data_IF_034494043016
#
_entry.id   IF_034494043016
#
_cell.length_a   1.000
_cell.length_b   1.000
_cell.length_c   1.000
_cell.angle_alpha   90.00
_cell.angle_beta   90.00
_cell.angle_gamma   90.00
#
_symmetry.space_group_name_H-M   'P 1'
#
loop_
_entity.id
_entity.type
_entity.pdbx_description
1 polymer ?
#
# COMPACT_ATOMS: atom_id res chain seq x y z
N UNK A 1 5.14 2.01 -17.02
CA UNK A 1 4.19 3.41 -17.68
C UNK A 1 3.34 4.01 -16.33
N UNK A 2 3.27 4.72 -16.22
CA UNK A 2 2.24 6.14 -15.59
C UNK A 2 1.26 6.49 -16.67
N UNK A 3 0.43 6.73 -17.14
CA UNK A 3 -0.52 7.80 -17.73
C UNK A 3 -1.54 8.47 -17.00
N UNK A 4 -2.37 9.63 -16.64
CA UNK A 4 -3.10 9.91 -16.31
C UNK A 4 -4.68 9.56 -17.32
N UNK A 5 -4.83 8.52 -17.19
CA UNK A 5 -5.94 8.24 -17.97
C UNK A 5 -7.94 7.66 -17.48
N UNK A 6 -8.53 9.03 -17.11
CA UNK A 6 -9.61 8.73 -16.48
C UNK A 6 -10.65 8.20 -17.28
N UNK A 7 -10.45 7.56 -18.67
CA UNK A 7 -11.49 6.97 -19.56
C UNK A 7 -10.88 5.60 -19.36
N UNK A 8 -9.71 5.18 -19.37
CA UNK A 8 -9.34 3.73 -18.98
C UNK A 8 -10.21 3.44 -17.39
N UNK A 9 -9.71 4.32 -16.49
CA UNK A 9 -10.14 4.15 -15.23
C UNK A 9 -11.92 3.38 -15.32
N UNK A 10 -12.45 4.16 -15.43
CA UNK A 10 -13.44 3.77 -16.14
C UNK A 10 -14.57 2.84 -16.57
N UNK A 11 -13.71 2.37 -17.81
CA UNK A 11 -13.68 1.20 -18.08
C UNK A 11 -13.36 0.03 -17.37
N UNK A 12 -12.20 0.07 -16.98
CA UNK A 12 -11.98 -1.10 -15.61
C UNK A 12 -12.65 -1.11 -14.52
N UNK A 13 -13.45 -0.15 -13.73
CA UNK A 13 -14.52 0.06 -12.92
C UNK A 13 -15.93 -0.30 -13.08
N UNK A 14 -16.08 -0.46 -14.88
CA UNK A 14 -17.44 -1.08 -15.15
C UNK A 14 -17.06 -2.14 -15.41
N UNK A 15 -16.01 -2.70 -15.90
CA UNK A 15 -15.41 -4.67 -15.98
C UNK A 15 -15.62 -5.19 -15.08
N UNK A 16 -15.08 -4.60 -13.57
CA UNK A 16 -15.47 -5.10 -12.33
C UNK A 16 -17.09 -4.86 -11.59
N UNK A 17 -17.40 -4.62 -12.64
CA UNK A 17 -19.01 -4.30 -11.88
C UNK A 17 -19.91 -3.17 -11.63
N UNK A 18 -18.92 -2.24 -11.27
CA UNK A 18 -19.13 -0.46 -10.77
C UNK A 18 -20.12 0.33 -11.50
N UNK A 19 -20.41 0.19 -12.45
CA UNK A 19 -21.68 0.95 -13.66
C UNK A 19 -22.27 1.96 -13.09
N UNK A 20 -23.01 1.07 -11.64
CA UNK A 20 -24.01 1.81 -11.64
C UNK A 20 -24.03 3.15 -10.74
N UNK A 21 -24.26 4.25 -10.88
CA UNK A 21 -24.41 5.43 -10.38
C UNK A 21 -25.25 5.86 -9.44
N UNK A 22 -25.38 6.79 -8.16
CA UNK A 22 -25.84 7.86 -7.27
C UNK A 22 -26.26 9.08 -8.37
N UNK A 23 -27.27 9.91 -7.47
CA UNK A 23 -27.55 11.01 -8.48
C UNK A 23 -26.16 12.16 -7.63
N UNK A 24 -25.50 11.95 -7.01
CA UNK A 24 -24.14 12.75 -6.55
C UNK A 24 -22.48 12.19 -7.58
N UNK A 25 -23.14 11.46 -8.40
CA UNK A 25 -22.33 10.68 -9.85
C UNK A 25 -21.44 9.85 -9.00
N UNK A 26 -21.46 9.61 -7.72
CA UNK A 26 -20.77 8.31 -7.42
C UNK A 26 -21.33 7.10 -7.73
N UNK A 27 -20.25 6.10 -7.65
CA UNK A 27 -20.20 4.14 -8.21
C UNK A 27 -20.90 3.92 -6.97
N UNK A 28 -22.04 2.54 -7.30
CA UNK A 28 -22.99 1.89 -6.13
C UNK A 28 -21.81 0.94 -6.25
N UNK A 29 -21.62 0.65 -4.92
CA UNK A 29 -21.06 -1.19 -4.76
C UNK A 29 -22.31 -2.05 -5.05
N UNK A 30 -21.98 -3.24 -4.38
CA UNK A 30 -22.70 -4.27 -4.27
C UNK A 30 -23.74 -4.52 -3.81
N UNK A 31 -23.36 -3.65 -2.31
CA UNK A 31 -24.50 -3.53 -1.27
C UNK A 31 -25.34 -2.75 -1.42
N UNK A 32 -25.23 -1.63 -2.18
CA UNK A 32 -25.98 -0.57 -2.62
C UNK A 32 -25.34 0.76 -1.71
N UNK A 33 -24.43 0.68 -1.01
CA UNK A 33 -23.69 1.91 -0.83
C UNK A 33 -22.44 2.60 -1.88
N UNK A 34 -22.66 4.02 -1.56
CA UNK A 34 -21.38 4.68 -2.82
C UNK A 34 -20.65 3.83 -2.74
N UNK A 35 -19.50 4.24 -3.64
CA UNK A 35 -17.69 4.16 -3.46
C UNK A 35 -17.10 4.97 -2.62
N UNK A 36 -17.00 4.66 -1.19
CA UNK A 36 -16.39 5.43 -0.72
C UNK A 36 -15.00 4.91 -0.37
N UNK A 37 -13.68 5.31 -0.12
CA UNK A 37 -12.45 5.07 0.57
C UNK A 37 -12.33 5.95 1.70
N UNK A 38 -11.60 5.89 2.29
CA UNK A 38 -11.59 6.22 3.96
C UNK A 38 -10.01 5.97 3.91
N UNK A 39 -9.13 7.13 3.34
CA UNK A 39 -7.56 7.03 3.42
C UNK A 39 -7.06 7.54 4.59
N UNK A 40 -6.04 7.18 5.55
CA UNK A 40 -5.26 7.33 7.01
C UNK A 40 -3.97 7.86 6.54
N UNK A 41 -4.00 9.03 7.49
CA UNK A 41 -2.41 9.69 7.62
C UNK A 41 -2.28 10.26 9.23
N UNK A 42 -0.70 10.40 9.31
CA UNK A 42 -0.37 11.38 10.49
C UNK A 42 -0.18 12.59 10.20
N UNK A 43 -0.93 12.73 9.14
CA UNK A 43 -0.87 14.01 8.94
C UNK A 43 0.49 15.23 9.51
N UNK A 44 1.54 14.42 9.28
CA UNK A 44 2.49 14.83 10.07
C UNK A 44 3.07 16.49 8.75
N UNK A 45 2.83 16.24 7.52
CA UNK A 45 3.25 16.40 6.43
C UNK A 45 2.15 17.20 5.46
N UNK A 46 2.42 18.75 5.18
CA UNK A 46 1.17 19.42 4.82
C UNK A 46 1.16 18.50 3.25
N UNK A 47 2.54 18.24 2.66
CA UNK A 47 2.63 17.99 1.28
C UNK A 47 1.53 16.52 1.10
N UNK A 48 1.42 15.80 1.96
CA UNK A 48 0.64 14.71 1.68
C UNK A 48 -0.66 15.09 1.87
N UNK A 49 -1.12 15.96 2.61
CA UNK A 49 -2.63 16.50 2.45
C UNK A 49 -2.76 17.21 1.69
N UNK A 50 -1.80 17.92 1.18
CA UNK A 50 -2.45 18.40 -0.47
C UNK A 50 -2.05 17.34 -1.54
N UNK A 51 -1.60 16.60 -1.45
CA UNK A 51 -1.69 15.66 -2.69
C UNK A 51 -2.90 14.53 -2.32
N UNK A 52 -3.64 14.84 -1.65
CA UNK A 52 -4.74 13.82 -1.16
C UNK A 52 -6.08 14.79 -1.86
N UNK A 53 -5.92 15.67 -1.27
CA UNK A 53 -7.02 16.85 -2.04
C UNK A 53 -6.97 16.82 -3.84
N UNK A 54 -5.71 16.74 -4.45
CA UNK A 54 -5.89 16.61 -5.57
C UNK A 54 -6.34 14.75 -5.91
N UNK A 55 -5.82 13.89 -5.22
CA UNK A 55 -6.21 12.13 -5.50
C UNK A 55 -7.89 12.50 -5.69
N UNK A 56 -8.86 13.34 -4.36
CA UNK A 56 -9.98 12.94 -3.81
C UNK A 56 -10.67 14.27 -5.34
N UNK A 57 -10.37 14.76 -6.20
CA UNK A 57 -10.42 15.76 -7.21
C UNK A 57 -10.26 14.69 -8.20
N UNK A 58 -9.10 13.69 -8.88
CA UNK A 58 -9.50 13.27 -9.88
C UNK A 58 -10.12 11.57 -9.68
N UNK A 59 -10.04 11.52 -8.39
CA UNK A 59 -10.86 10.35 -8.16
C UNK A 59 -12.57 10.37 -8.49
N UNK A 60 -13.46 11.78 -7.60
CA UNK A 60 -14.12 12.08 -7.72
C UNK A 60 -15.03 12.00 -9.31
N UNK A 61 -14.22 12.44 -10.47
CA UNK A 61 -13.87 12.14 -11.60
C UNK A 61 -14.54 10.95 -12.24
N UNK A 62 -14.08 9.88 -11.69
CA UNK A 62 -14.40 8.71 -12.08
C UNK A 62 -15.21 7.79 -10.76
N UNK A 63 -16.19 8.43 -10.24
CA UNK A 63 -17.01 8.62 -9.55
C UNK A 63 -16.85 7.97 -7.87
N UNK A 64 -15.55 7.92 -7.45
CA UNK A 64 -14.95 7.30 -6.43
C UNK A 64 -15.07 8.31 -5.01
N UNK A 65 -15.57 8.57 -4.31
CA UNK A 65 -15.50 9.38 -3.24
C UNK A 65 -13.78 9.35 -2.13
N UNK A 66 -13.14 10.10 -1.74
CA UNK A 66 -12.09 9.71 -1.12
C UNK A 66 -12.30 10.95 0.22
N UNK A 67 -12.22 10.03 1.32
CA UNK A 67 -12.25 10.58 2.63
C UNK A 67 -10.69 10.80 3.48
N UNK A 68 -10.72 11.94 3.81
CA UNK A 68 -8.89 11.89 4.34
C UNK A 68 -9.13 11.96 6.41
N UNK A 69 -8.23 11.18 6.75
CA UNK A 69 -8.94 11.22 7.96
C UNK A 69 -7.26 11.12 9.01
N UNK A 70 -6.76 12.28 9.23
CA UNK A 70 -5.48 12.53 10.15
C UNK A 70 -5.37 12.32 12.01
N UNK A 71 -4.72 11.47 12.22
CA UNK A 71 -4.47 11.02 13.73
C UNK A 71 -3.02 11.05 14.34
N UNK A 72 -2.99 10.91 15.26
CA UNK A 72 -1.51 10.89 15.83
C UNK A 72 -0.86 9.50 14.83
N UNK A 73 0.51 9.36 14.98
CA UNK A 73 1.39 8.62 13.78
C UNK A 73 0.78 7.15 15.15
N UNK A 74 1.40 7.41 16.27
CA UNK A 74 1.23 5.92 17.24
C UNK A 74 -0.33 5.20 17.44
N UNK A 75 -1.09 6.21 17.06
CA UNK A 75 -2.40 5.45 16.85
C UNK A 75 -2.80 5.23 15.51
N UNK A 76 -1.95 5.94 14.36
CA UNK A 76 -2.08 5.30 13.16
C UNK A 76 -1.67 3.88 12.79
N UNK A 77 -1.21 3.69 13.47
CA UNK A 77 0.36 2.96 13.46
C UNK A 77 -0.29 1.50 14.39
N UNK A 78 -1.07 1.40 15.18
CA UNK A 78 -1.67 0.74 16.38
C UNK A 78 -3.09 0.21 15.47
N UNK A 79 -3.67 1.19 14.67
CA UNK A 79 -4.97 0.95 13.87
C UNK A 79 -4.64 0.39 12.61
N UNK A 80 -3.26 0.50 12.00
CA UNK A 80 -2.76 -0.26 10.98
C UNK A 80 -2.18 -1.67 11.00
N UNK A 81 -1.87 -2.10 11.99
CA UNK A 81 -1.46 -3.48 12.66
C UNK A 81 -2.85 -4.06 13.18
N UNK A 82 -3.76 -3.51 13.67
CA UNK A 82 -4.95 -4.14 14.21
C UNK A 82 -5.59 -4.13 12.36
N UNK A 83 -5.51 -4.17 11.64
CA UNK A 83 -6.39 -4.00 10.44
C UNK A 83 -7.86 -3.30 10.29
N UNK A 84 -7.86 -2.00 10.93
CA UNK A 84 -8.63 -0.92 10.69
C UNK A 84 -8.55 0.28 9.84
N UNK A 85 -7.76 -0.31 9.19
CA UNK A 85 -7.21 0.97 8.40
C UNK A 85 -7.83 0.07 6.88
N UNK A 86 -8.79 0.90 6.20
CA UNK A 86 -8.95 0.77 4.97
C UNK A 86 -8.22 0.76 3.56
N UNK A 87 -7.11 2.25 3.53
CA UNK A 87 -5.97 2.68 3.32
C UNK A 87 -5.17 3.83 3.78
N UNK A 88 -4.15 3.59 3.50
CA UNK A 88 -3.25 4.39 4.48
C UNK A 88 -2.50 5.42 2.94
N UNK A 89 -2.03 6.76 3.77
CA UNK A 89 -0.76 7.29 2.95
C UNK A 89 0.65 7.83 3.74
N UNK A 90 1.68 7.33 3.17
CA UNK A 90 3.08 7.92 3.67
C UNK A 90 3.94 7.77 2.73
N UNK A 91 5.40 8.42 3.27
CA UNK A 91 6.56 8.71 2.43
C UNK A 91 6.77 7.18 2.06
N UNK A 92 6.62 7.33 0.74
CA UNK A 92 7.05 5.92 0.03
C UNK A 92 8.96 4.90 0.35
N UNK A 93 9.20 4.83 -0.26
CA UNK A 93 10.94 4.43 0.31
C UNK A 93 11.58 5.07 -0.02
N UNK A 94 12.25 5.30 1.09
CA UNK A 94 13.61 6.42 1.96
C UNK A 94 14.45 6.77 0.66
N UNK A 95 15.14 5.11 0.32
CA UNK A 95 16.12 5.43 -1.14
C UNK A 95 15.50 5.38 -1.57
N UNK A 96 15.95 6.47 -2.21
CA UNK A 96 15.88 7.54 -3.72
C UNK A 96 16.92 6.76 -4.81
N UNK A 97 17.17 6.45 -5.01
CA UNK A 97 18.81 5.67 -5.63
C UNK A 97 18.98 4.07 -5.31
N UNK A 98 18.05 2.97 -5.10
CA UNK A 98 18.28 1.85 -4.51
C UNK A 98 20.01 1.25 -5.54
N UNK A 99 20.74 0.47 -4.77
CA UNK A 99 21.53 -0.47 -5.76
C UNK A 99 21.08 -1.80 -5.04
N UNK A 100 21.70 -3.39 -5.96
CA UNK A 100 21.82 -4.45 -5.43
C UNK A 100 22.42 -4.51 -4.34
N UNK A 101 23.49 -3.60 -3.97
CA UNK A 101 24.44 -4.17 -2.49
C UNK A 101 23.37 -3.70 -1.52
N UNK A 102 22.61 -2.48 -1.81
CA UNK A 102 21.17 -1.89 -0.06
C UNK A 102 20.22 -2.79 0.08
N UNK A 103 20.46 -2.82 1.22
CA UNK A 103 19.16 -3.37 2.34
C UNK A 103 18.32 -4.28 1.18
N UNK A 104 17.34 -4.61 0.51
CA UNK A 104 15.91 -5.07 0.14
C UNK A 104 15.24 -4.46 1.19
N UNK A 105 14.81 -4.15 2.59
CA UNK A 105 13.98 -4.41 3.71
C UNK A 105 12.57 -3.76 3.47
N UNK A 106 12.45 -2.84 2.65
CA UNK A 106 11.49 -2.45 2.05
C UNK A 106 10.61 -2.90 1.06
N UNK A 107 11.26 -3.77 0.44
CA UNK A 107 11.05 -4.58 -0.25
C UNK A 107 10.25 -6.09 -0.34
N UNK A 108 10.34 -6.25 1.32
CA UNK A 108 9.44 -7.14 1.73
C UNK A 108 8.77 -7.01 3.49
N UNK A 109 8.15 -8.11 4.08
CA UNK A 109 7.44 -7.61 4.92
C UNK A 109 8.47 -8.11 6.18
N UNK A 110 9.31 -6.92 6.83
CA UNK A 110 10.27 -7.05 8.05
C UNK A 110 10.18 -6.40 8.80
N UNK A 111 9.10 -5.65 9.02
CA UNK A 111 9.03 -4.97 10.31
C UNK A 111 7.54 -4.57 10.12
N UNK A 112 6.77 -3.87 11.27
CA UNK A 112 5.50 -3.86 12.10
C UNK A 112 4.98 -2.37 11.68
N UNK A 113 5.91 -1.53 10.94
CA UNK A 113 5.40 0.04 10.23
C UNK A 113 5.28 0.24 9.33
N UNK A 114 5.58 -1.14 8.31
CA UNK A 114 5.28 -1.30 6.56
C UNK A 114 3.98 -1.33 6.55
N UNK A 115 3.07 -0.13 5.92
CA UNK A 115 1.53 -0.19 6.06
C UNK A 115 1.31 -0.99 5.10
N UNK A 116 1.40 -1.86 4.35
CA UNK A 116 0.97 -2.57 2.82
C UNK A 116 1.10 -4.35 3.73
N UNK A 117 1.62 -4.21 4.57
CA UNK A 117 1.89 -5.97 5.35
C UNK A 117 1.89 -5.73 6.51
N UNK A 118 1.64 -4.80 7.72
CA UNK A 118 1.89 -4.68 8.93
C UNK A 118 2.14 -6.10 9.92
N UNK A 119 0.98 -7.19 9.66
CA UNK A 119 1.21 -8.44 10.54
C UNK A 119 1.71 -9.26 9.89
N UNK A 120 2.09 -9.24 8.66
CA UNK A 120 3.25 -10.03 7.82
C UNK A 120 4.51 -9.45 8.80
N UNK A 121 4.86 -8.47 8.36
CA UNK A 121 6.21 -7.72 9.24
C UNK A 121 6.55 -7.93 10.52
N UNK A 122 5.19 -7.79 11.54
CA UNK A 122 5.70 -8.54 12.99
C UNK A 122 5.82 -9.44 12.96
N UNK A 123 5.52 -10.54 12.03
CA UNK A 123 5.89 -11.84 12.22
C UNK A 123 7.24 -11.96 11.85
N UNK A 124 7.29 -11.98 11.21
CA UNK A 124 9.15 -11.32 10.39
C UNK A 124 10.09 -11.19 11.58
N UNK A 125 9.84 -9.83 12.05
CA UNK A 125 10.67 -9.19 12.84
C UNK A 125 10.50 -10.02 14.29
N UNK A 126 9.15 -10.51 15.14
CA UNK A 126 9.29 -11.56 16.04
C UNK A 126 9.85 -12.74 16.18
N UNK A 127 9.94 -13.07 14.68
CA UNK A 127 9.97 -14.76 14.87
C UNK A 127 9.39 -15.57 14.85
N UNK A 128 8.14 -15.13 13.97
CA UNK A 128 6.68 -15.93 14.67
C UNK A 128 6.16 -15.97 15.70
N UNK A 129 6.40 -14.87 16.61
CA UNK A 129 6.02 -14.77 17.86
C UNK A 129 4.71 -13.90 18.04
N UNK A 130 4.39 -12.77 16.95
CA UNK A 130 3.14 -12.05 16.72
C UNK A 130 2.83 -11.86 15.15
N UNK A 131 1.55 -11.35 15.46
CA UNK A 131 0.93 -11.25 13.49
C UNK A 131 1.06 -12.43 12.86
N UNK A 132 0.96 -12.54 11.32
CA UNK A 132 0.99 -13.74 10.74
C UNK A 132 2.09 -14.29 9.64
N UNK A 133 2.13 -15.31 9.19
CA UNK A 133 3.18 -15.63 7.99
C UNK A 133 2.29 -15.26 6.87
N UNK A 134 2.79 -14.88 5.84
CA UNK A 134 2.74 -14.29 4.71
C UNK A 134 1.66 -15.86 3.77
N UNK A 135 0.60 -15.74 3.75
CA UNK A 135 -0.01 -16.61 3.08
C UNK A 135 -0.27 -16.66 1.61
N UNK A 136 0.21 -15.09 0.75
CA UNK A 136 -0.21 -14.80 -0.82
C UNK A 136 2.18 -15.33 -1.11
N UNK A 137 1.65 -16.33 -1.96
CA UNK A 137 3.19 -16.83 -2.28
C UNK A 137 4.06 -16.05 -3.46
N UNK A 138 3.53 -14.88 -3.66
CA UNK A 138 4.65 -13.65 -4.01
C UNK A 138 5.46 -13.32 -2.82
N UNK A 139 4.39 -13.08 -1.66
CA UNK A 139 5.08 -12.78 -0.24
C UNK A 139 5.94 -13.65 0.24
N UNK A 140 5.26 -14.41 -0.04
CA UNK A 140 6.48 -16.00 0.57
C UNK A 140 7.63 -15.96 -0.11
N UNK A 141 8.12 -15.71 -1.50
CA UNK A 141 8.87 -15.51 -2.65
C UNK A 141 9.75 -14.15 -1.94
N UNK A 142 9.09 -13.12 -1.79
CA UNK A 142 9.77 -12.13 -1.28
C UNK A 142 10.76 -12.04 0.02
N UNK A 143 9.88 -12.50 1.00
CA UNK A 143 10.94 -12.59 2.58
C UNK A 143 11.98 -14.21 2.08
N UNK A 144 11.98 -15.23 1.42
CA UNK A 144 12.96 -16.13 0.84
C UNK A 144 14.04 -15.21 -0.16
N UNK A 145 13.66 -14.38 -1.23
CA UNK A 145 14.77 -13.40 -1.64
C UNK A 145 15.48 -13.20 -0.86
N UNK A 146 14.78 -12.46 0.50
CA UNK A 146 15.70 -11.15 1.12
C UNK A 146 15.93 -12.06 2.28
N UNK A 147 15.66 -13.33 2.24
CA UNK A 147 17.31 -14.60 3.48
C UNK A 147 18.69 -14.80 2.60
N UNK A 148 17.97 -14.76 0.89
CA UNK A 148 19.11 -15.33 -0.02
C UNK A 148 19.83 -14.05 0.22
N UNK A 149 19.35 -12.89 0.10
CA UNK A 149 20.06 -11.75 -0.11
C UNK A 149 21.23 -11.29 1.32
N UNK A 150 20.47 -11.49 2.45
CA UNK A 150 21.45 -11.16 3.55
C UNK A 150 22.13 -12.52 3.85
N UNK A 151 22.27 -13.59 3.61
CA UNK A 151 22.98 -14.86 3.39
C UNK A 151 24.13 -14.54 2.23
N UNK A 152 24.06 -13.57 1.25
CA UNK A 152 24.85 -13.88 0.01
C UNK A 152 26.07 -12.91 0.16
N UNK A 153 27.36 -13.97 0.43
CA UNK A 153 28.69 -12.76 0.39
C UNK A 153 28.83 -11.95 -1.06
N UNK A 154 28.44 -12.71 -2.13
CA UNK A 154 28.71 -12.32 -3.48
C UNK A 154 27.30 -11.26 -4.29
N UNK A 155 28.13 -10.21 -4.80
CA UNK A 155 27.95 -9.10 -5.22
C UNK A 155 26.83 -9.33 -6.46
N UNK A 156 26.94 -10.44 -7.78
CA UNK A 156 27.06 -10.82 -8.20
C UNK A 156 25.58 -11.77 -7.93
N UNK A 157 25.10 -12.40 -7.21
CA UNK A 157 23.96 -13.12 -6.72
C UNK A 157 23.24 -12.56 -5.94
N UNK A 158 23.49 -10.95 -4.96
CA UNK A 158 22.65 -10.01 -4.45
C UNK A 158 22.05 -9.55 -5.96
N UNK A 159 22.98 -8.74 -7.11
CA UNK A 159 22.34 -8.51 -8.27
C UNK A 159 21.25 -9.03 -8.54
N UNK A 160 21.59 -10.27 -8.69
CA UNK A 160 20.58 -11.66 -9.89
C UNK A 160 18.98 -11.48 -8.73
N UNK A 161 19.30 -11.85 -7.61
CA UNK A 161 18.13 -11.48 -6.75
C UNK A 161 17.54 -10.35 -6.64
N UNK A 162 17.81 -9.04 -6.23
CA UNK A 162 17.79 -7.66 -7.08
C UNK A 162 16.65 -7.45 -8.44
N UNK A 163 16.58 -8.45 -9.12
CA UNK A 163 16.44 -8.14 -10.58
C UNK A 163 15.32 -9.55 -10.98
N UNK A 164 15.46 -10.20 -9.14
CA UNK A 164 13.95 -11.05 -9.59
C UNK A 164 12.46 -10.89 -9.46
#
# INVERSE_FOLDING_TARGET
>A
WVAHDPDQANALLDEVGLQTRDDDGLRVLPDGRPAQVIVETAGESTLETDALELITDHWRQIGIALFVRTSQRDIFRSRALGGEIMMSMWSGIDNGVPTPDMNPYQLAPTIDDQLQWPLWGAHYLSHGKMGEAPDLPEVVELVALLKRWNASSEAAERAEIWNS
#
